data_IF_883500439828
#
_entry.id   IF_883500439828
#
_cell.length_a   1.000
_cell.length_b   1.000
_cell.length_c   1.000
_cell.angle_alpha   90.00
_cell.angle_beta   90.00
_cell.angle_gamma   90.00
#
_symmetry.space_group_name_H-M   'P 1'
#
loop_
_entity.id
_entity.type
_entity.pdbx_description
1 polymer ?
#
# COMPACT_ATOMS: atom_id res chain seq x y z
N UNK A 1 19.76 -7.02 8.07
CA UNK A 1 17.57 -6.71 8.42
C UNK A 1 17.71 -5.66 8.68
N UNK A 2 17.40 -4.44 7.31
CA UNK A 2 17.30 -3.53 7.67
C UNK A 2 16.16 -2.75 6.93
N UNK A 3 15.21 -3.95 6.38
CA UNK A 3 14.19 -3.04 5.42
C UNK A 3 12.76 -3.33 6.40
N UNK A 4 12.91 -3.99 6.99
CA UNK A 4 11.49 -4.20 8.05
C UNK A 4 11.55 -3.19 9.17
N UNK A 5 12.50 -2.52 9.78
CA UNK A 5 12.55 -1.16 10.18
C UNK A 5 12.26 0.02 9.53
N UNK A 6 12.70 0.02 8.36
CA UNK A 6 12.43 1.58 7.12
C UNK A 6 10.73 0.66 6.95
N UNK A 7 10.16 -0.04 6.51
CA UNK A 7 8.79 -0.20 6.39
C UNK A 7 7.91 -0.27 7.16
N UNK A 8 8.40 -0.46 8.73
CA UNK A 8 7.94 0.06 10.01
C UNK A 8 7.70 1.87 10.24
N UNK A 9 8.49 2.47 10.39
CA UNK A 9 9.32 3.49 10.49
C UNK A 9 8.11 3.98 9.41
N UNK A 10 8.50 3.93 8.39
CA UNK A 10 7.48 4.81 6.97
C UNK A 10 5.52 4.08 7.26
N UNK A 11 5.51 2.95 7.69
CA UNK A 11 3.95 3.30 7.78
C UNK A 11 3.49 3.99 9.12
N UNK A 12 4.64 3.86 10.03
CA UNK A 12 4.59 4.69 11.35
C UNK A 12 4.27 5.86 10.77
N UNK A 13 5.08 6.61 10.24
CA UNK A 13 5.00 8.17 9.65
C UNK A 13 3.85 8.41 8.66
N UNK A 14 2.80 7.50 8.13
CA UNK A 14 2.02 7.31 7.34
C UNK A 14 0.68 7.23 8.52
N UNK A 15 0.44 6.57 9.44
CA UNK A 15 0.03 6.27 10.53
C UNK A 15 -0.30 7.82 11.31
N UNK A 16 1.02 8.21 12.06
CA UNK A 16 1.07 9.04 12.54
C UNK A 16 0.95 10.55 12.19
N UNK A 17 0.47 10.43 10.46
CA UNK A 17 0.41 11.82 9.67
C UNK A 17 -1.37 11.52 9.67
N UNK A 18 -2.07 10.41 9.09
CA UNK A 18 -3.48 10.08 9.42
C UNK A 18 -3.58 11.12 10.95
N UNK A 19 -3.54 10.55 12.32
CA UNK A 19 -3.87 10.88 13.52
C UNK A 19 -3.99 12.39 12.99
N UNK A 20 -3.13 13.09 12.40
CA UNK A 20 -2.73 14.61 12.31
C UNK A 20 -3.84 15.23 10.96
N UNK A 21 -4.22 14.71 10.57
CA UNK A 21 -4.67 15.34 9.05
C UNK A 21 -6.18 14.40 9.10
N UNK A 22 -7.26 14.92 9.76
CA UNK A 22 -8.21 14.41 9.35
C UNK A 22 -9.23 14.61 8.12
N UNK A 23 -8.16 14.92 7.03
CA UNK A 23 -8.44 15.17 5.52
C UNK A 23 -7.57 14.16 4.68
N UNK A 24 -6.91 13.36 5.25
CA UNK A 24 -5.97 12.69 3.88
C UNK A 24 -7.20 11.61 3.32
N UNK A 25 -6.82 11.74 1.99
CA UNK A 25 -7.98 10.97 0.98
C UNK A 25 -7.27 9.70 0.41
N UNK A 26 -8.20 8.63 -0.06
CA UNK A 26 -7.90 7.23 0.03
C UNK A 26 -6.93 7.60 -0.96
N UNK A 27 -6.73 8.11 -2.09
CA UNK A 27 -5.78 8.67 -3.15
C UNK A 27 -4.45 9.09 -2.61
N UNK A 28 -4.62 10.47 -1.83
CA UNK A 28 -3.11 10.49 -1.12
C UNK A 28 -2.81 9.10 -0.25
N UNK A 29 -3.58 8.11 0.40
CA UNK A 29 -2.67 7.05 1.18
C UNK A 29 -2.62 5.92 -0.07
N UNK A 30 -2.95 5.82 -0.59
CA UNK A 30 -3.00 4.71 -2.32
C UNK A 30 -1.61 5.51 -3.10
N UNK A 31 -1.50 6.72 -3.13
CA UNK A 31 -0.09 7.49 -3.42
C UNK A 31 0.65 6.97 -3.03
N UNK A 32 0.77 7.23 -1.42
CA UNK A 32 2.15 6.67 -0.36
C UNK A 32 2.73 5.57 -0.26
N UNK A 33 1.49 4.59 -0.53
CA UNK A 33 1.72 3.00 -0.53
C UNK A 33 2.44 2.82 -1.85
N UNK A 34 1.75 3.01 -2.58
CA UNK A 34 2.04 2.52 -4.10
C UNK A 34 4.24 3.99 -4.49
N UNK A 35 4.09 4.76 -3.61
CA UNK A 35 5.78 5.27 -3.92
C UNK A 35 6.11 4.26 -2.81
N UNK A 36 5.95 4.33 -1.53
CA UNK A 36 6.61 3.07 -0.67
C UNK A 36 7.24 1.78 -1.54
N UNK A 37 6.33 1.40 -2.28
CA UNK A 37 6.47 -0.35 -2.66
C UNK A 37 7.52 0.25 -4.01
N UNK A 38 7.76 0.88 -4.10
CA UNK A 38 8.92 0.81 -5.48
C UNK A 38 10.17 0.77 -5.03
N UNK A 39 10.54 1.07 -4.01
CA UNK A 39 11.97 0.93 -3.02
C UNK A 39 12.14 -0.07 -3.17
N UNK A 40 11.22 -0.86 -2.60
CA UNK A 40 11.50 -2.24 -1.92
C UNK A 40 11.70 -3.56 -2.58
N UNK A 41 12.78 -4.51 -2.31
CA UNK A 41 12.73 -5.53 -2.98
C UNK A 41 11.12 -6.79 -3.05
N UNK A 42 11.47 -7.91 -4.07
CA UNK A 42 10.58 -8.65 -3.57
C UNK A 42 10.09 -9.09 -2.67
N UNK A 43 11.41 -9.58 -1.55
CA UNK A 43 11.00 -10.03 -0.40
C UNK A 43 10.30 -9.26 0.70
N UNK A 44 10.77 -7.94 0.49
CA UNK A 44 9.71 -6.98 1.42
C UNK A 44 8.35 -6.71 1.02
N UNK A 45 8.56 -6.73 -0.36
CA UNK A 45 6.78 -7.05 -0.65
C UNK A 45 6.04 -8.06 -0.69
N UNK A 46 6.66 -9.46 0.03
CA UNK A 46 6.14 -10.49 0.64
C UNK A 46 5.71 -11.27 -1.02
N UNK A 47 6.49 -10.85 -2.06
CA UNK A 47 5.96 -11.66 -3.38
C UNK A 47 4.81 -11.16 -3.72
N UNK A 48 4.54 -9.82 -3.32
CA UNK A 48 3.64 -9.32 -3.90
C UNK A 48 4.28 -8.60 -5.41
N UNK A 49 3.20 -7.62 -5.99
CA UNK A 49 4.08 -6.85 -6.89
C UNK A 49 3.77 -5.60 -6.40
N UNK A 50 4.44 -4.28 -6.96
CA UNK A 50 4.31 -3.02 -6.02
C UNK A 50 3.15 -2.31 -6.06
N UNK A 51 1.96 -2.85 -6.79
CA UNK A 51 0.55 -2.54 -6.97
C UNK A 51 0.05 -2.83 -6.04
N UNK A 52 0.15 -4.64 -5.96
CA UNK A 52 -0.69 -5.58 -5.04
C UNK A 52 -0.34 -5.25 -3.48
N UNK A 53 1.24 -4.99 -2.94
CA UNK A 53 1.38 -4.27 -1.69
C UNK A 53 0.87 -2.96 -1.50
N UNK A 54 1.06 -2.29 -2.70
CA UNK A 54 0.28 -0.87 -2.36
C UNK A 54 -1.45 -0.87 -1.57
N UNK A 55 -2.23 -2.21 -2.66
CA UNK A 55 -3.01 -2.45 -2.02
C UNK A 55 -3.17 -3.16 -0.73
N UNK A 56 -2.48 -4.01 -0.50
CA UNK A 56 -2.08 -5.09 1.13
C UNK A 56 -2.60 -4.36 1.96
N UNK A 57 -1.29 -3.24 1.85
CA UNK A 57 -1.35 -1.89 2.75
C UNK A 57 -2.61 -1.18 3.26
N UNK A 58 -2.58 -1.30 2.39
CA UNK A 58 -4.60 -0.25 2.43
C UNK A 58 -5.06 -1.08 3.40
N UNK A 59 -5.22 -2.52 2.95
CA UNK A 59 -6.61 -3.40 3.72
C UNK A 59 -6.10 -3.67 4.72
N UNK A 60 -4.15 -3.65 5.06
CA UNK A 60 -3.96 -4.26 6.26
C UNK A 60 -4.33 -2.49 7.32
N UNK A 61 -4.02 -1.41 7.09
CA UNK A 61 -4.26 0.09 7.42
C UNK A 61 -6.19 0.16 7.94
N UNK A 62 -6.61 -1.20 7.66
CA UNK A 62 -8.54 -0.84 7.50
C UNK A 62 -8.48 0.20 6.91
N UNK A 63 -8.53 0.55 5.41
CA UNK A 63 -9.06 1.36 4.72
C UNK A 63 -9.80 0.43 3.61
N UNK A 64 -11.20 0.35 3.54
CA UNK A 64 -12.31 -0.53 2.63
C UNK A 64 -11.94 0.36 1.78
N UNK A 65 -11.49 0.45 0.55
CA UNK A 65 -11.42 1.32 -0.68
C UNK A 65 -11.57 0.31 -2.04
N UNK A 66 -12.06 0.51 -2.38
CA UNK A 66 -12.25 0.19 -4.14
C UNK A 66 -11.00 0.76 -4.54
N UNK A 67 -10.48 2.00 -4.78
CA UNK A 67 -9.72 3.01 -5.44
C UNK A 67 -8.85 1.50 -6.40
N UNK A 68 -8.55 1.93 -7.84
CA UNK A 68 -8.00 1.26 -8.23
C UNK A 68 -7.06 2.04 -9.66
N UNK A 69 -7.70 3.35 -9.39
CA UNK A 69 -6.88 4.24 -10.47
C UNK A 69 -7.15 5.99 -9.66
N UNK A 70 -6.36 6.59 -9.66
CA UNK A 70 -6.31 7.95 -9.12
C UNK A 70 -5.29 8.96 -9.95
N UNK A 71 -5.30 10.09 -9.67
CA UNK A 71 -4.17 11.22 -10.29
C UNK A 71 -3.58 12.27 -9.40
N UNK A 72 -2.48 11.57 -9.05
CA UNK A 72 -1.59 12.56 -8.73
C UNK A 72 -0.54 13.08 -9.01
N UNK A 73 -0.23 14.05 -8.86
CA UNK A 73 0.43 15.55 -9.79
C UNK A 73 0.53 15.38 -11.31
N UNK A 74 -0.75 15.60 -11.40
CA UNK A 74 -1.05 15.52 -13.53
C UNK A 74 -0.73 13.94 -13.66
N UNK A 75 -0.94 12.89 -12.93
CA UNK A 75 0.01 11.40 -13.44
C UNK A 75 -1.17 10.65 -13.24
N UNK A 76 -1.51 9.97 -14.32
CA UNK A 76 -2.66 8.66 -13.82
C UNK A 76 -1.76 7.62 -13.09
N UNK A 77 -2.34 7.52 -12.16
CA UNK A 77 -1.24 6.34 -11.49
C UNK A 77 -2.55 5.14 -11.43
N UNK A 78 -1.96 3.79 -10.76
CA UNK A 78 -2.82 2.93 -10.73
C UNK A 78 -2.32 1.41 -9.16
N UNK A 79 -3.07 1.10 -8.85
CA UNK A 79 -2.82 0.20 -7.34
C UNK A 79 -4.21 -1.18 -7.89
N UNK A 80 -3.87 -1.76 -7.96
CA UNK A 80 -3.95 -3.56 -7.72
C UNK A 80 -5.75 -3.20 -7.09
N UNK A 81 -6.19 -3.95 -7.80
CA UNK A 81 -7.95 -4.46 -7.41
C UNK A 81 -7.67 -5.39 -5.87
N UNK A 82 -8.50 -4.93 -5.05
CA UNK A 82 -8.92 -6.14 -3.77
C UNK A 82 -9.09 -7.71 -4.04
N UNK A 83 -9.45 -8.12 -5.41
CA UNK A 83 -9.55 -9.31 -5.96
C UNK A 83 -8.59 -9.86 -6.26
N UNK A 84 -7.73 -9.15 -7.55
CA UNK A 84 -6.45 -9.57 -7.66
C UNK A 84 -5.07 -9.86 -6.15
N UNK A 85 -5.73 -8.67 -5.84
CA UNK A 85 -4.61 -8.82 -4.31
C UNK A 85 -4.72 -9.74 -3.39
N UNK A 86 -5.89 -10.40 -3.12
CA UNK A 86 -6.17 -11.37 -1.95
C UNK A 86 -6.04 -12.46 -2.84
N UNK A 87 -6.49 -12.47 -4.27
CA UNK A 87 -5.88 -13.83 -5.01
C UNK A 87 -4.35 -14.18 -4.56
N UNK A 88 -3.71 -13.08 -5.04
CA UNK A 88 -2.72 -13.25 -4.93
C UNK A 88 -1.89 -13.56 -3.71
N UNK A 89 -2.53 -12.97 -2.86
CA UNK A 89 -2.42 -13.85 -1.15
C UNK A 89 -2.60 -15.42 -0.89
N UNK A 90 -3.27 -15.39 -1.34
CA UNK A 90 -3.89 -16.99 -1.64
C UNK A 90 -2.89 -17.81 -1.98
N UNK A 91 -2.75 -17.68 -3.34
CA UNK A 91 -1.53 -18.07 -3.49
C UNK A 91 -0.15 -18.26 -2.96
N UNK A 92 -0.20 -17.29 -2.37
CA UNK A 92 1.68 -16.89 -1.53
C UNK A 92 1.53 -17.65 0.04
N UNK A 93 0.03 -17.97 0.00
CA UNK A 93 -0.22 -18.85 1.40
C UNK A 93 -0.57 -17.30 2.65
N UNK A 94 -0.49 -16.13 2.23
CA UNK A 94 -0.27 -14.75 3.37
C UNK A 94 -1.99 -14.57 3.64
N UNK A 95 -1.89 -14.06 4.75
CA UNK A 95 -3.50 -13.95 5.46
C UNK A 95 -3.17 -12.17 5.46
N UNK A 96 -4.84 -11.71 5.43
CA UNK A 96 -4.67 -10.47 6.32
C UNK A 96 -5.07 -10.38 7.25
#
# INVERSE_FOLDING_TARGET
MVIARKLLVTVWHVLTKEEKDEHVSEEDLAYKMLVLSWDMDESARLGLTYKQFAKYALLKLGVETDITRFVRKDVPRRVASNAETLARMAELGLSL
#
